data_IF_749658987291
#
_entry.id   IF_749658987291
#
_cell.length_a   1.000
_cell.length_b   1.000
_cell.length_c   1.000
_cell.angle_alpha   90.00
_cell.angle_beta   90.00
_cell.angle_gamma   90.00
#
_symmetry.space_group_name_H-M   'P 1'
#
loop_
_entity.id
_entity.type
_entity.pdbx_description
1 polymer ?
#
# COMPACT_ATOMS: atom_id res chain seq x y z
N UNK A 1 16.37 -1.46 2.83
CA UNK A 1 16.18 -0.85 1.54
C UNK A 1 15.89 0.44 1.23
N UNK A 2 17.10 0.38 0.28
CA UNK A 2 17.23 2.26 -0.53
C UNK A 2 16.60 2.23 -1.32
N UNK A 3 16.12 3.15 -1.68
CA UNK A 3 14.92 3.65 -2.76
C UNK A 3 16.54 4.33 -4.04
N UNK A 4 16.51 3.37 -4.87
CA UNK A 4 17.80 3.57 -5.65
C UNK A 4 18.06 5.24 -6.51
N UNK A 5 16.63 5.83 -5.94
CA UNK A 5 16.86 7.19 -7.47
C UNK A 5 17.01 8.02 -5.95
N UNK A 6 16.93 8.47 -4.85
CA UNK A 6 17.41 9.19 -3.84
C UNK A 6 18.07 8.94 -2.53
N UNK A 7 18.52 7.61 -2.48
CA UNK A 7 19.15 7.16 -1.18
C UNK A 7 18.76 7.38 0.34
N UNK A 8 17.21 7.92 0.33
CA UNK A 8 16.77 8.47 1.56
C UNK A 8 16.50 6.85 2.07
N UNK A 9 16.93 6.87 3.46
CA UNK A 9 16.23 6.24 4.38
C UNK A 9 15.06 6.54 5.17
N UNK A 10 14.04 5.62 5.04
CA UNK A 10 12.70 6.11 5.62
C UNK A 10 12.58 4.93 6.94
N UNK A 11 12.39 5.46 8.09
CA UNK A 11 11.83 4.85 9.46
C UNK A 11 10.21 5.13 9.29
N UNK A 12 9.55 3.92 9.24
CA UNK A 12 8.31 3.95 9.63
C UNK A 12 7.98 3.11 11.51
N UNK A 13 7.41 4.37 11.83
CA UNK A 13 7.28 3.53 13.40
C UNK A 13 6.34 2.88 13.74
N UNK A 14 6.52 1.39 14.32
CA UNK A 14 5.55 0.59 14.48
C UNK A 14 4.44 1.13 15.83
N UNK A 15 5.01 2.21 16.73
CA UNK A 15 4.13 2.61 17.68
C UNK A 15 3.85 4.04 17.32
N UNK A 16 2.75 4.47 18.04
CA UNK A 16 2.24 5.85 18.25
C UNK A 16 3.27 6.63 19.20
N UNK A 17 2.97 8.03 19.50
CA UNK A 17 3.67 8.42 20.69
C UNK A 17 2.77 8.00 22.20
N UNK A 18 1.40 7.77 22.04
CA UNK A 18 0.94 7.37 23.17
C UNK A 18 1.67 5.63 23.55
N UNK A 19 2.37 5.22 22.79
CA UNK A 19 2.96 4.09 22.96
C UNK A 19 1.97 2.91 21.77
N UNK A 20 1.14 2.91 22.04
CA UNK A 20 0.50 1.95 21.19
C UNK A 20 0.70 1.38 20.04
N UNK A 21 0.29 0.18 19.70
CA UNK A 21 1.01 0.07 18.25
C UNK A 21 -0.20 0.15 17.34
N UNK A 22 0.66 0.69 16.25
CA UNK A 22 0.23 0.86 15.05
C UNK A 22 -0.46 -0.22 14.29
N UNK A 23 -1.41 -0.40 13.32
CA UNK A 23 -1.61 -1.75 12.53
C UNK A 23 -0.51 -2.63 12.09
N UNK A 24 0.04 -1.73 11.35
CA UNK A 24 1.44 -2.62 10.74
C UNK A 24 2.14 -3.21 11.85
N UNK A 25 2.29 -2.47 13.06
CA UNK A 25 3.22 -2.95 14.36
C UNK A 25 2.27 -4.22 14.49
N UNK A 26 0.95 -4.11 14.82
CA UNK A 26 0.69 -5.18 15.35
C UNK A 26 0.36 -6.69 13.90
N UNK A 27 1.01 -6.23 12.89
CA UNK A 27 0.56 -7.06 11.66
C UNK A 27 2.06 -7.81 11.62
N UNK A 28 2.98 -6.95 11.77
CA UNK A 28 4.75 -7.48 12.16
C UNK A 28 4.22 -8.52 13.32
N UNK A 29 3.76 -7.84 14.48
CA UNK A 29 4.49 -8.83 15.33
C UNK A 29 3.48 -10.45 14.83
N UNK A 30 2.50 -10.18 14.48
CA UNK A 30 1.48 -11.55 13.97
C UNK A 30 2.35 -12.64 13.51
N UNK A 31 3.62 -11.83 12.43
CA UNK A 31 3.93 -12.59 11.36
C UNK A 31 5.33 -13.64 12.28
N UNK A 32 4.94 -14.68 13.07
CA UNK A 32 5.97 -15.45 13.66
C UNK A 32 6.53 -16.29 12.04
N UNK A 33 7.89 -16.23 11.97
CA UNK A 33 8.68 -16.63 10.95
C UNK A 33 10.25 -16.50 11.75
N UNK A 34 11.15 -17.81 11.73
CA UNK A 34 12.21 -17.39 11.81
C UNK A 34 13.16 -17.44 10.35
N UNK A 35 12.36 -16.45 9.71
CA UNK A 35 13.09 -16.04 8.76
C UNK A 35 13.67 -14.37 8.68
N UNK A 36 14.86 -14.50 8.23
CA UNK A 36 15.32 -13.19 8.04
C UNK A 36 14.51 -12.03 7.43
N UNK A 37 13.51 -12.28 6.49
CA UNK A 37 12.80 -12.14 5.54
C UNK A 37 11.10 -11.66 6.54
N UNK A 38 10.69 -10.57 6.14
CA UNK A 38 9.39 -10.03 6.50
C UNK A 38 8.24 -10.59 5.75
N UNK A 39 8.52 -11.07 4.74
CA UNK A 39 7.69 -11.22 3.71
C UNK A 39 8.31 -13.10 2.76
N UNK A 40 7.68 -13.93 3.10
CA UNK A 40 8.15 -14.84 2.95
C UNK A 40 7.25 -16.19 2.30
N UNK A 41 7.60 -16.80 1.61
CA UNK A 41 7.04 -17.79 1.11
C UNK A 41 6.50 -18.88 2.02
N UNK A 42 5.82 -20.04 1.24
CA UNK A 42 4.99 -20.97 2.52
C UNK A 42 6.19 -21.88 2.75
N UNK A 43 7.04 -21.71 1.99
CA UNK A 43 8.70 -22.60 2.26
C UNK A 43 9.20 -21.82 3.46
N UNK A 44 9.06 -20.32 3.94
CA UNK A 44 9.62 -19.77 4.65
C UNK A 44 11.15 -18.43 4.21
N UNK A 45 11.02 -18.77 2.70
CA UNK A 45 11.71 -18.51 1.96
C UNK A 45 11.45 -16.80 1.13
N UNK A 46 12.37 -15.80 1.13
CA UNK A 46 12.20 -14.16 1.25
C UNK A 46 11.13 -14.41 -0.29
N UNK A 47 10.20 -13.74 -0.29
CA UNK A 47 9.53 -13.95 -1.52
C UNK A 47 10.34 -13.04 -3.03
N UNK A 48 10.15 -13.63 -3.76
CA UNK A 48 10.70 -12.28 -4.96
C UNK A 48 9.64 -11.56 -5.78
N UNK A 49 9.87 -10.26 -6.27
CA UNK A 49 8.94 -9.71 -6.72
C UNK A 49 8.39 -9.75 -8.15
N UNK A 50 8.74 -11.38 -8.55
CA UNK A 50 8.17 -11.83 -9.00
C UNK A 50 7.32 -12.98 -8.87
N UNK A 51 6.99 -13.65 -7.98
CA UNK A 51 6.26 -13.82 -7.06
C UNK A 51 5.10 -13.26 -6.34
N UNK A 52 5.78 -12.24 -5.69
CA UNK A 52 4.52 -10.95 -5.54
C UNK A 52 3.42 -10.28 -6.41
N UNK A 53 4.48 -10.31 -7.70
CA UNK A 53 3.14 -9.90 -8.97
C UNK A 53 2.38 -11.11 -9.21
N UNK A 54 2.59 -12.17 -9.76
CA UNK A 54 2.04 -13.50 -9.85
C UNK A 54 0.77 -13.35 -8.35
N UNK A 55 1.39 -13.66 -7.20
CA UNK A 55 0.16 -13.58 -6.07
C UNK A 55 -1.07 -12.03 -5.97
N UNK A 56 -0.29 -11.22 -6.35
CA UNK A 56 -1.06 -10.42 -6.55
C UNK A 56 -2.39 -10.23 -7.57
N UNK A 57 -1.41 -10.51 -8.94
CA UNK A 57 -2.52 -10.85 -10.12
C UNK A 57 -3.38 -12.09 -10.16
N UNK A 58 -3.22 -13.02 -9.07
CA UNK A 58 -4.00 -14.33 -8.70
C UNK A 58 -4.83 -13.79 -7.62
N UNK A 59 -4.87 -12.95 -7.15
CA UNK A 59 -6.21 -12.56 -5.97
C UNK A 59 -6.93 -11.62 -6.85
N UNK A 60 -6.59 -10.62 -7.33
CA UNK A 60 -7.02 -9.46 -8.23
C UNK A 60 -7.74 -10.47 -9.02
N UNK A 61 -7.94 -11.74 -9.98
CA UNK A 61 -8.63 -12.25 -10.31
C UNK A 61 -9.57 -12.93 -9.69
N UNK A 62 -9.12 -13.46 -8.39
CA UNK A 62 -10.22 -14.41 -7.96
C UNK A 62 -11.00 -13.22 -7.34
N UNK A 63 -10.81 -11.89 -7.22
CA UNK A 63 -12.09 -11.05 -6.60
C UNK A 63 -12.42 -10.60 -7.27
N UNK A 64 -12.53 -10.47 -8.37
CA UNK A 64 -13.15 -10.14 -9.60
C UNK A 64 -14.02 -11.40 -9.76
N UNK A 65 -13.36 -12.34 -9.77
CA UNK A 65 -14.63 -13.59 -10.08
C UNK A 65 -15.82 -13.66 -8.98
N UNK A 66 -15.52 -13.25 -7.81
CA UNK A 66 -16.12 -12.95 -6.88
C UNK A 66 -17.18 -11.53 -6.77
N UNK A 67 -17.15 -10.84 -7.43
CA UNK A 67 -17.91 -9.40 -7.72
C UNK A 67 -18.98 -10.13 -9.02
N UNK A 68 -18.37 -10.93 -9.97
CA UNK A 68 -19.35 -11.17 -11.06
C UNK A 68 -20.49 -12.55 -10.45
N UNK A 69 -19.79 -13.33 -9.80
CA UNK A 69 -20.65 -14.28 -8.93
C UNK A 69 -21.86 -13.30 -8.39
N UNK A 70 -21.65 -12.36 -7.62
CA UNK A 70 -22.52 -11.31 -6.49
C UNK A 70 -23.43 -10.17 -7.47
N UNK A 71 -23.09 -10.42 -9.22
CA UNK A 71 -23.43 -9.72 -9.69
C UNK A 71 -23.13 -8.44 -10.24
N UNK A 72 -21.93 -8.08 -9.65
CA UNK A 72 -21.47 -6.74 -9.58
C UNK A 72 -20.53 -6.72 -10.85
N UNK A 73 -21.30 -6.62 -12.10
CA UNK A 73 -20.02 -6.55 -13.69
C UNK A 73 -18.96 -4.96 -13.15
N UNK A 74 -19.62 -3.72 -12.70
CA UNK A 74 -18.71 -3.01 -12.69
C UNK A 74 -17.66 -3.08 -11.45
N UNK A 75 -18.27 -3.26 -10.20
CA UNK A 75 -16.54 -3.73 -9.46
C UNK A 75 -15.69 -4.69 -10.13
N UNK A 76 -16.12 -5.78 -11.03
CA UNK A 76 -15.57 -6.93 -11.28
C UNK A 76 -14.36 -6.23 -12.19
N UNK A 77 -14.80 -4.91 -12.68
CA UNK A 77 -13.81 -4.31 -14.01
C UNK A 77 -13.23 -3.11 -13.44
N UNK A 78 -13.74 -2.26 -12.29
CA UNK A 78 -12.91 -1.72 -11.18
C UNK A 78 -11.52 -2.56 -10.64
N UNK A 79 -12.32 -3.57 -10.24
CA UNK A 79 -10.75 -4.55 -10.06
C UNK A 79 -10.28 -4.85 -10.87
N UNK A 80 -10.41 -5.38 -11.89
CA UNK A 80 -9.58 -5.72 -12.54
C UNK A 80 -8.51 -4.95 -13.72
N UNK A 81 -9.12 -3.26 -13.45
CA UNK A 81 -8.27 -2.21 -13.71
C UNK A 81 -7.59 -1.89 -12.83
N UNK A 82 -7.35 -1.83 -11.30
CA UNK A 82 -6.35 -1.83 -10.10
C UNK A 82 -5.24 -2.49 -10.56
N UNK A 83 -4.30 -1.79 -10.60
CA UNK A 83 -2.80 -2.78 -10.91
C UNK A 83 -1.94 -2.63 -9.52
N UNK A 84 -0.89 -3.05 -9.25
CA UNK A 84 0.43 -3.23 -8.45
C UNK A 84 0.86 -1.78 -8.25
N UNK A 85 1.20 -1.05 -9.57
CA UNK A 85 1.78 0.15 -8.74
C UNK A 85 0.49 1.17 -8.53
N UNK A 86 -0.87 0.46 -8.01
CA UNK A 86 -1.53 1.46 -7.43
C UNK A 86 -1.91 1.47 -6.07
N UNK A 87 -0.76 0.32 -5.76
CA UNK A 87 -1.27 0.50 -3.98
C UNK A 87 -0.54 1.06 -3.46
N UNK A 88 0.98 2.11 -3.72
CA UNK A 88 1.55 3.37 -3.31
C UNK A 88 0.90 4.40 -3.85
N UNK A 89 -0.06 5.13 -4.58
CA UNK A 89 -0.58 6.34 -4.49
C UNK A 89 -1.73 5.98 -3.56
N UNK A 90 -2.31 4.69 -3.60
CA UNK A 90 -3.62 4.98 -2.40
C UNK A 90 -3.41 5.11 -1.35
N UNK A 91 -2.19 4.14 -0.56
CA UNK A 91 -1.12 4.32 0.67
C UNK A 91 -1.22 5.85 0.83
N UNK A 92 -0.69 6.64 0.18
CA UNK A 92 -0.46 8.00 0.41
C UNK A 92 -1.34 8.94 0.17
N UNK A 93 -2.78 8.71 -0.12
CA UNK A 93 -3.59 8.92 -0.06
C UNK A 93 -4.74 8.84 0.91
N UNK A 94 -3.91 8.12 2.09
CA UNK A 94 -4.69 7.50 2.89
C UNK A 94 -4.02 8.54 4.53
N UNK A 95 -2.85 8.94 3.89
CA UNK A 95 -1.61 10.05 5.26
C UNK A 95 -2.77 10.85 4.72
N UNK A 96 -3.27 11.36 5.98
CA UNK A 96 -3.52 13.08 6.31
C UNK A 96 -3.19 14.19 6.15
N UNK A 97 -1.34 14.08 5.87
CA UNK A 97 -0.44 14.83 6.11
C UNK A 97 0.11 15.26 4.40
N UNK A 98 0.41 15.55 4.25
CA UNK A 98 1.01 15.83 2.96
C UNK A 98 2.27 15.64 2.68
N UNK A 99 3.28 16.05 4.24
CA UNK A 99 4.51 15.93 4.46
C UNK A 99 5.20 14.50 4.89
N UNK A 100 4.26 13.97 4.80
CA UNK A 100 4.58 12.42 5.55
C UNK A 100 3.80 11.72 4.48
N UNK A 101 3.20 12.12 3.84
CA UNK A 101 2.88 11.38 2.45
C UNK A 101 4.17 11.27 1.13
N UNK A 102 4.16 12.43 1.30
CA UNK A 102 5.82 12.79 0.65
C UNK A 102 6.79 11.98 0.93
N UNK A 103 7.38 12.13 1.86
CA UNK A 103 8.24 11.10 3.13
C UNK A 103 8.25 9.84 2.65
N UNK A 104 7.04 9.18 2.95
CA UNK A 104 6.49 7.95 2.30
C UNK A 104 6.68 7.47 0.84
N UNK A 105 6.67 8.14 0.20
CA UNK A 105 6.92 8.10 -1.60
C UNK A 105 8.17 8.19 -1.49
N UNK A 106 8.91 8.90 -0.69
CA UNK A 106 10.61 9.51 -0.97
C UNK A 106 11.03 10.21 -2.21
N UNK A 107 9.56 11.22 -2.47
CA UNK A 107 9.87 12.17 -3.11
C UNK A 107 10.40 13.17 -2.37
N UNK A 108 11.49 14.15 -3.57
CA UNK A 108 11.97 14.86 -3.90
C UNK A 108 11.62 16.40 -3.22
N UNK A 109 10.17 16.30 -3.81
CA UNK A 109 9.52 17.58 -3.71
C UNK A 109 8.23 17.06 -3.43
N UNK A 110 7.34 18.33 -2.38
CA UNK A 110 5.87 17.54 -2.01
C UNK A 110 4.62 17.74 -3.40
N UNK A 111 5.20 18.74 -4.70
CA UNK A 111 4.73 18.76 -5.84
C UNK A 111 4.03 17.33 -6.62
N UNK A 112 4.99 16.57 -6.57
CA UNK A 112 5.20 15.14 -6.53
C UNK A 112 3.99 14.33 -6.44
N UNK A 113 3.59 14.42 -4.91
CA UNK A 113 2.80 14.27 -4.26
C UNK A 113 1.55 15.04 -4.23
N UNK A 114 1.28 16.26 -4.38
CA UNK A 114 0.15 16.79 -4.72
C UNK A 114 -0.63 16.58 -6.00
N UNK A 115 0.02 15.85 -6.92
CA UNK A 115 -0.27 15.62 -8.28
C UNK A 115 -1.49 14.31 -8.24
N UNK A 116 -0.81 13.32 -6.97
CA UNK A 116 -1.33 12.23 -6.06
C UNK A 116 -2.54 12.44 -5.51
N UNK A 117 -2.74 13.86 -4.92
CA UNK A 117 -3.60 13.82 -4.19
C UNK A 117 -5.06 14.79 -4.71
N UNK A 118 -4.27 15.51 -6.00
CA UNK A 118 -5.36 16.23 -7.27
C UNK A 118 -6.29 14.96 -7.74
N UNK A 119 -5.65 14.03 -7.65
CA UNK A 119 -6.36 12.17 -8.56
C UNK A 119 -7.66 11.87 -7.99
N UNK A 120 -7.73 12.15 -6.87
CA UNK A 120 -8.60 11.58 -5.83
C UNK A 120 -9.50 12.64 -5.69
N UNK A 121 -9.45 13.64 -5.67
CA UNK A 121 -10.04 14.83 -5.28
C UNK A 121 -10.22 15.21 -3.77
N UNK A 122 -10.47 16.28 -3.64
CA UNK A 122 -10.39 17.24 -2.47
C UNK A 122 -11.55 16.77 -2.14
N UNK A 123 -11.63 16.00 -0.46
CA UNK A 123 -13.07 15.97 0.07
C UNK A 123 -12.91 17.74 0.51
N UNK A 124 -14.41 18.52 0.59
CA UNK A 124 -14.12 19.53 1.10
C UNK A 124 -15.94 19.61 1.54
N UNK A 125 -15.85 19.79 2.44
CA UNK A 125 -17.27 19.64 3.66
C UNK A 125 -18.54 20.98 2.79
N UNK A 126 -19.22 20.25 3.18
CA UNK A 126 -20.37 21.23 2.18
C UNK A 126 -20.53 22.64 3.23
N UNK A 127 -20.52 23.47 2.65
CA UNK A 127 -20.74 24.93 3.44
C UNK A 127 -22.50 24.99 4.08
N UNK A 128 -22.58 24.82 5.21
CA UNK A 128 -23.84 24.50 5.47
C UNK A 128 -24.68 26.10 5.63
#
# INVERSE_FOLDING_TARGET
MGQNKTSRKLRIRLRRADGQMTQLGRLIESITSDSPALVTNEKGQPMTEKMLRTRFDTARKSAAEEAIKAGDQDLAREIMQFQFRDIRPKAASDIESLADASDLLGHTTQEITKRVYRRIGKAVNPVR
#
